data_IF_227333972804
#
_entry.id   IF_227333972804
#
_cell.length_a   1.000
_cell.length_b   1.000
_cell.length_c   1.000
_cell.angle_alpha   90.00
_cell.angle_beta   90.00
_cell.angle_gamma   90.00
#
_symmetry.space_group_name_H-M   'P 1'
#
loop_
_entity.id
_entity.type
_entity.pdbx_description
1 polymer ?
#
# COMPACT_ATOMS: atom_id res chain seq x y z
N UNK A 1 4.86 -20.91 -5.42
CA UNK A 1 4.78 -19.06 -4.88
C UNK A 1 4.30 -19.02 -6.12
N UNK A 2 2.70 -18.24 -5.40
CA UNK A 2 2.06 -18.18 -4.28
C UNK A 2 1.14 -19.08 -4.05
N UNK A 3 0.68 -20.02 -2.95
CA UNK A 3 0.06 -20.54 -3.04
C UNK A 3 -0.95 -20.80 -1.97
N UNK A 4 -1.06 -19.33 -1.59
CA UNK A 4 -2.31 -18.71 -0.82
C UNK A 4 -3.11 -17.36 -1.21
N UNK A 5 -4.25 -17.47 -1.05
CA UNK A 5 -5.19 -16.52 -1.73
C UNK A 5 -4.80 -14.73 -1.17
N UNK A 6 -3.96 -14.82 -0.85
CA UNK A 6 -3.88 -13.41 0.47
C UNK A 6 -3.96 -12.07 -0.23
N UNK A 7 -4.70 -11.59 -0.19
CA UNK A 7 -4.34 -10.27 -0.96
C UNK A 7 -3.39 -9.57 -0.20
N UNK A 8 -2.55 -9.13 -0.74
CA UNK A 8 -1.16 -8.14 -0.16
C UNK A 8 -1.38 -6.97 -0.05
N UNK A 9 -1.79 -6.76 -1.02
CA UNK A 9 -2.98 -5.11 -1.71
C UNK A 9 -3.54 -4.34 -0.82
N UNK A 10 -4.48 -4.88 -0.77
CA UNK A 10 -5.67 -4.88 0.58
C UNK A 10 -5.41 -4.64 1.98
N UNK A 11 -4.21 -5.86 1.84
CA UNK A 11 -3.23 -5.96 3.85
C UNK A 11 -2.47 -4.45 3.67
N UNK A 12 -1.52 -4.36 2.74
CA UNK A 12 -1.21 -3.52 2.90
C UNK A 12 -1.96 -1.98 2.56
N UNK A 13 -2.97 -1.96 2.23
CA UNK A 13 -3.87 -0.75 2.34
C UNK A 13 -4.56 -0.48 3.54
N UNK A 14 -5.18 -1.25 4.60
CA UNK A 14 -5.58 -1.34 5.57
C UNK A 14 -4.57 -0.59 6.63
N UNK A 15 -3.48 -1.35 6.54
CA UNK A 15 -2.11 -0.62 7.47
C UNK A 15 -1.74 0.85 7.00
N UNK A 16 -1.66 0.75 6.04
CA UNK A 16 -1.46 2.52 5.11
C UNK A 16 -2.79 3.47 6.08
N UNK A 17 -4.18 2.81 5.61
CA UNK A 17 -4.76 3.71 6.18
C UNK A 17 -5.29 3.49 7.98
N UNK A 18 -4.83 2.83 7.95
CA UNK A 18 -4.66 2.73 9.74
C UNK A 18 -3.80 4.17 10.41
N UNK A 19 -2.94 4.18 9.59
CA UNK A 19 -1.40 5.30 10.40
C UNK A 19 -1.63 6.58 9.17
N UNK A 20 -2.28 6.32 8.41
CA UNK A 20 -1.92 7.97 7.29
C UNK A 20 -3.53 8.60 7.55
N UNK A 21 -4.50 7.79 7.29
CA UNK A 21 -5.70 7.96 7.44
C UNK A 21 -6.43 7.46 6.13
N UNK A 22 -7.64 7.77 6.26
CA UNK A 22 -8.10 8.03 5.11
C UNK A 22 -8.89 8.58 4.27
N UNK A 23 -9.10 9.39 2.92
CA UNK A 23 -8.19 8.42 1.90
C UNK A 23 -6.63 8.73 1.78
N UNK A 24 -5.75 7.53 1.55
CA UNK A 24 -4.31 7.77 1.33
C UNK A 24 -4.08 8.39 0.85
N UNK A 25 -3.05 9.77 1.49
CA UNK A 25 -2.51 11.00 0.84
C UNK A 25 -1.55 10.63 -0.59
N UNK A 26 -2.06 11.50 -2.04
CA UNK A 26 -1.88 11.70 -3.04
C UNK A 26 -0.70 12.04 -3.62
N UNK A 27 -0.43 13.47 -2.47
CA UNK A 27 0.75 13.79 -2.40
C UNK A 27 1.76 13.38 -2.68
N UNK A 28 2.85 13.73 -3.54
CA UNK A 28 4.06 13.24 -3.82
C UNK A 28 4.98 12.68 -2.34
N UNK A 29 5.36 13.43 -1.49
CA UNK A 29 5.89 13.61 -0.46
C UNK A 29 5.55 12.72 0.82
N UNK A 30 3.95 12.59 0.76
CA UNK A 30 3.10 11.73 1.15
C UNK A 30 3.39 9.94 1.08
N UNK A 31 2.64 10.17 0.12
CA UNK A 31 3.23 8.91 -1.05
C UNK A 31 4.35 8.14 -0.40
N UNK A 32 5.66 9.11 -0.99
CA UNK A 32 7.15 8.11 -0.51
C UNK A 32 7.29 7.45 0.68
N UNK A 33 6.50 8.16 1.94
CA UNK A 33 6.44 8.01 3.34
C UNK A 33 6.35 7.13 3.45
N UNK A 34 4.55 6.70 2.73
CA UNK A 34 3.83 5.56 2.99
C UNK A 34 4.27 4.64 2.51
N UNK A 35 4.91 4.42 1.23
CA UNK A 35 5.81 3.49 0.57
C UNK A 35 7.18 2.78 1.10
N UNK A 36 7.60 3.90 1.76
CA UNK A 36 9.05 3.17 2.98
C UNK A 36 8.41 2.68 3.96
N UNK A 37 7.31 3.00 4.80
CA UNK A 37 7.00 2.54 6.07
C UNK A 37 6.30 1.31 5.73
N UNK A 38 5.84 0.94 3.82
CA UNK A 38 4.95 -0.65 4.22
C UNK A 38 6.87 -1.24 3.34
N UNK A 39 7.22 -1.08 2.99
CA UNK A 39 8.56 -1.72 2.25
C UNK A 39 9.35 -1.99 3.96
N UNK A 40 9.79 -1.31 4.41
CA UNK A 40 9.85 -1.53 5.97
C UNK A 40 9.45 -2.62 6.67
N UNK A 41 7.65 -3.05 6.22
CA UNK A 41 7.15 -4.14 6.77
C UNK A 41 7.28 -5.27 6.12
N UNK A 42 7.83 -5.46 5.19
CA UNK A 42 8.04 -6.74 4.52
C UNK A 42 7.21 -6.91 3.09
N UNK A 43 6.27 -5.49 2.87
CA UNK A 43 5.22 -5.87 1.91
C UNK A 43 6.47 -5.52 0.50
N UNK A 44 6.09 -6.09 -0.63
CA UNK A 44 6.35 -6.37 -1.78
C UNK A 44 6.45 -4.58 -2.40
N UNK A 45 7.48 -4.05 -3.44
CA UNK A 45 7.27 -3.06 -4.35
C UNK A 45 5.84 -3.14 -5.38
N UNK A 46 5.64 -4.59 -5.74
CA UNK A 46 4.43 -4.51 -6.63
C UNK A 46 3.07 -4.14 -6.25
N UNK A 47 2.93 -5.00 -4.50
CA UNK A 47 1.38 -4.36 -3.98
C UNK A 47 1.24 -2.81 -3.42
N UNK A 48 2.37 -2.75 -3.08
CA UNK A 48 2.24 -1.29 -2.58
C UNK A 48 2.20 -0.44 -3.72
N UNK A 49 2.28 -0.73 -4.79
CA UNK A 49 1.97 0.26 -6.19
C UNK A 49 0.70 -0.10 -6.73
N UNK A 50 0.00 -1.20 -6.40
CA UNK A 50 -1.25 -1.92 -6.44
C UNK A 50 -2.34 -0.64 -6.08
N UNK A 51 -1.75 0.00 -4.86
CA UNK A 51 -2.53 0.15 -4.02
C UNK A 51 -3.21 1.58 -4.67
N UNK A 52 -2.21 2.29 -5.24
CA UNK A 52 -2.73 3.65 -6.04
C UNK A 52 -3.37 2.99 -7.25
N UNK A 53 -2.96 2.39 -7.85
CA UNK A 53 -3.57 1.82 -9.23
C UNK A 53 -5.12 1.96 -9.63
N UNK A 54 -5.61 1.16 -8.32
CA UNK A 54 -6.61 0.83 -7.85
C UNK A 54 -7.78 1.83 -7.78
N UNK A 55 -7.21 3.15 -7.92
CA UNK A 55 -8.34 4.51 -7.41
C UNK A 55 -8.05 5.04 -8.28
N UNK A 56 -7.84 4.86 -10.15
CA UNK A 56 -7.82 5.67 -11.21
C UNK A 56 -8.94 5.41 -12.16
N UNK A 57 -9.78 4.66 -11.78
CA UNK A 57 -11.18 4.05 -12.03
C UNK A 57 -12.41 4.56 -11.24
#
# INVERSE_FOLDING_TARGET
>A
MRECDIDWCALARDQGTRKYGEPLPTVFSEKVKIQRFLLYRGYLMEDIQDIWRNFAD
#
